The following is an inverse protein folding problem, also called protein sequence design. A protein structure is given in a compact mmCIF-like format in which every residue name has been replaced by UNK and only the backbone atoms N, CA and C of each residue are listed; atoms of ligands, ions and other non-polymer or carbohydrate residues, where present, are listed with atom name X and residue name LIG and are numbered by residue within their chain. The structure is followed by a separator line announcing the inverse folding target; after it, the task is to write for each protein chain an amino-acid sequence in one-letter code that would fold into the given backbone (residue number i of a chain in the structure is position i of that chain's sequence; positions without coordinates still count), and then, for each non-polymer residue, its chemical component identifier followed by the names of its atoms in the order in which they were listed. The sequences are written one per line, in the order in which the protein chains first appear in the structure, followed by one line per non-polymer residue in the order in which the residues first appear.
data_IF_148497675312
#
_entry.id   IF_148497675312
#
_cell.length_a   1.000
_cell.length_b   1.000
_cell.length_c   1.000
_cell.angle_alpha   90.00
_cell.angle_beta   90.00
_cell.angle_gamma   90.00
#
_symmetry.space_group_name_H-M   'P 1'
#
loop_
_entity.id
_entity.type
_entity.pdbx_description
1 polymer ?
#
# COMPACT_ATOMS: atom_id res chain seq x y z
N UNK A 1 -4.23 1.16 37.60
CA UNK A 1 -6.23 1.21 37.13
C UNK A 1 -5.67 2.49 36.31
N UNK A 2 -5.88 2.13 34.75
CA UNK A 2 -6.59 0.36 34.28
C UNK A 2 -6.34 0.91 32.44
N UNK A 3 -5.34 0.16 31.80
CA UNK A 3 -4.93 0.57 30.30
C UNK A 3 -6.05 0.04 29.72
N UNK A 4 -7.53 0.53 29.77
CA UNK A 4 -8.91 0.42 29.34
C UNK A 4 -8.76 1.39 28.16
N UNK A 5 -9.41 0.56 27.12
CA UNK A 5 -9.91 0.80 25.51
C UNK A 5 -9.04 1.47 24.96
N UNK A 6 -8.32 -0.07 24.25
CA UNK A 6 -7.96 -0.05 22.65
C UNK A 6 -9.29 0.53 22.28
N UNK A 7 -9.41 1.42 21.37
CA UNK A 7 -10.07 2.21 20.59
C UNK A 7 -10.31 0.78 19.13
N UNK A 8 -11.59 0.79 19.34
CA UNK A 8 -12.17 -0.27 18.18
C UNK A 8 -11.83 0.35 16.97
N UNK A 9 -10.65 -0.35 16.28
CA UNK A 9 -10.03 0.34 15.07
C UNK A 9 -11.30 0.59 14.14
N UNK A 10 -11.46 2.14 13.78
CA UNK A 10 -12.18 2.35 12.61
C UNK A 10 -11.78 1.79 11.61
N UNK A 11 -11.90 1.42 10.34
CA UNK A 11 -12.30 1.34 8.90
C UNK A 11 -13.06 2.38 8.56
N UNK A 12 -12.57 3.03 7.48
CA UNK A 12 -12.87 3.95 6.89
C UNK A 12 -13.23 3.77 5.04
N UNK A 13 -14.69 3.86 4.30
CA UNK A 13 -15.11 3.40 3.05
C UNK A 13 -14.49 4.63 2.26
N UNK A 14 -13.82 4.11 1.55
CA UNK A 14 -13.18 4.81 0.35
C UNK A 14 -13.64 4.43 -0.98
N UNK A 15 -14.87 4.85 -1.36
CA UNK A 15 -15.92 4.27 -2.40
C UNK A 15 -16.15 2.92 -2.38
N UNK A 16 -15.25 2.16 -3.12
CA UNK A 16 -15.46 1.00 -2.82
C UNK A 16 -13.74 0.36 -2.37
N UNK A 17 -13.06 0.91 -1.84
CA UNK A 17 -11.96 0.27 -1.02
C UNK A 17 -11.99 0.93 0.47
N UNK A 18 -12.16 -0.16 1.13
CA UNK A 18 -11.79 -0.20 2.69
C UNK A 18 -10.40 0.04 3.14
N UNK A 19 -10.38 1.16 3.99
CA UNK A 19 -8.84 1.64 4.62
C UNK A 19 -9.19 1.11 6.05
N UNK A 20 -8.11 0.41 6.68
CA UNK A 20 -8.06 0.05 8.00
C UNK A 20 -8.86 -1.64 8.25
N UNK A 21 -9.36 -1.76 7.11
CA UNK A 21 -10.55 -3.09 7.36
C UNK A 21 -9.08 -4.45 7.61
N UNK A 22 -7.85 -4.54 7.24
CA UNK A 22 -7.05 -5.57 7.17
C UNK A 22 -5.75 -6.10 6.35
N UNK A 23 -6.54 -5.43 5.11
CA UNK A 23 -5.64 -5.12 3.50
C UNK A 23 -4.91 -3.96 3.96
N UNK A 24 -3.86 -4.12 3.35
CA UNK A 24 -2.87 -2.67 3.08
C UNK A 24 -3.43 -2.38 1.77
N UNK A 25 -3.76 -1.12 1.57
CA UNK A 25 -4.04 -0.34 0.21
C UNK A 25 -2.97 0.71 -0.16
N UNK A 26 -2.56 0.87 -1.42
CA UNK A 26 -2.22 1.91 -2.27
C UNK A 26 -3.16 2.73 -2.93
N UNK A 27 -2.56 4.11 -2.44
CA UNK A 27 -3.60 5.29 -3.50
C UNK A 27 -2.66 6.16 -3.71
N UNK A 28 -3.15 6.14 -4.74
CA UNK A 28 -2.26 6.86 -6.17
C UNK A 28 -2.00 6.97 -7.63
N UNK A 29 -1.50 6.86 -7.92
CA UNK A 29 -1.17 7.05 -10.11
C UNK A 29 -1.90 5.63 -10.32
N UNK A 30 -1.44 5.22 -11.91
CA UNK A 30 -1.58 4.49 -12.13
C UNK A 30 -1.52 2.93 -11.75
N UNK A 31 -2.49 1.83 -11.39
CA UNK A 31 -2.11 0.41 -11.03
C UNK A 31 -2.49 0.56 -9.62
N UNK A 32 -2.76 1.65 -8.84
CA UNK A 32 -3.07 1.83 -7.23
C UNK A 32 -4.79 1.52 -7.46
N UNK A 33 -4.77 1.09 -5.69
CA UNK A 33 -6.35 0.28 -5.21
C UNK A 33 -7.46 1.84 -5.47
N UNK A 34 -6.78 2.91 -5.57
CA UNK A 34 -7.65 4.06 -5.59
C UNK A 34 -7.07 5.04 -6.18
N UNK A 35 -7.48 6.39 -7.35
CA UNK A 35 -6.44 6.84 -7.71
C UNK A 35 -6.58 8.34 -7.08
N UNK A 36 -5.63 9.38 -6.61
CA UNK A 36 -5.48 10.22 -6.35
C UNK A 36 -4.99 11.42 -7.06
N UNK A 37 -5.76 12.42 -7.29
CA UNK A 37 -5.74 13.46 -8.23
C UNK A 37 -5.05 15.08 -7.19
N UNK A 38 -4.25 15.89 -7.96
CA UNK A 38 -4.06 17.20 -6.86
C UNK A 38 -4.21 17.97 -7.60
N UNK A 39 -5.29 19.27 -7.34
CA UNK A 39 -5.68 20.78 -8.22
C UNK A 39 -4.76 21.94 -8.17
N UNK A 40 -3.78 21.27 -6.85
CA UNK A 40 -2.64 22.24 -6.54
C UNK A 40 -2.01 22.80 -7.86
N UNK A 41 -2.00 24.72 -8.07
CA UNK A 41 -0.83 24.62 -8.69
C UNK A 41 -1.23 24.25 -10.24
N UNK A 42 -2.24 23.80 -10.47
CA UNK A 42 -2.82 23.26 -11.99
C UNK A 42 -3.76 24.10 -12.07
N UNK A 43 -4.15 24.86 -13.63
CA UNK A 43 -4.89 25.54 -14.25
C UNK A 43 -6.16 24.67 -15.04
N UNK A 44 -6.94 23.60 -14.07
CA UNK A 44 -7.80 22.56 -14.43
C UNK A 44 -8.84 23.05 -13.84
N UNK A 45 -10.37 23.00 -14.22
CA UNK A 45 -11.23 22.79 -13.45
C UNK A 45 -11.09 21.79 -13.11
N UNK A 46 -11.94 21.54 -11.46
CA UNK A 46 -11.58 20.22 -10.47
C UNK A 46 -13.26 19.25 -11.28
N UNK A 47 -14.00 19.49 -12.23
CA UNK A 47 -15.00 18.74 -13.00
C UNK A 47 -14.64 18.09 -14.12
N UNK A 48 -13.32 18.64 -14.44
CA UNK A 48 -12.80 18.37 -16.01
C UNK A 48 -11.68 17.15 -15.38
N UNK A 49 -10.82 17.90 -14.70
CA UNK A 49 -9.97 16.98 -13.78
C UNK A 49 -10.39 15.04 -13.13
N UNK A 50 -12.04 15.40 -12.52
CA UNK A 50 -12.56 14.11 -12.14
C UNK A 50 -12.72 13.61 -13.10
N UNK A 51 -13.59 14.61 -14.36
CA UNK A 51 -14.19 13.47 -15.33
C UNK A 51 -13.31 12.69 -16.51
N UNK A 52 -11.98 13.14 -16.95
CA UNK A 52 -10.94 12.50 -17.15
C UNK A 52 -10.68 11.33 -16.63
N UNK A 53 -10.39 11.58 -15.01
CA UNK A 53 -9.84 10.84 -14.55
C UNK A 53 -11.44 9.22 -14.83
N UNK A 54 -12.40 9.53 -14.37
CA UNK A 54 -13.54 8.71 -14.53
C UNK A 54 -13.64 7.77 -15.88
N UNK A 55 -13.49 8.78 -16.80
CA UNK A 55 -13.30 8.12 -18.38
C UNK A 55 -12.17 6.99 -18.14
N UNK A 56 -11.55 6.78 -17.26
CA UNK A 56 -10.32 5.50 -17.93
C UNK A 56 -10.46 5.15 -16.74
N UNK A 57 -11.73 5.29 -15.18
CA UNK A 57 -11.10 4.43 -14.24
C UNK A 57 -12.06 4.48 -13.80
N UNK A 58 -13.22 3.00 -13.57
CA UNK A 58 -14.21 2.17 -12.73
C UNK A 58 -13.69 2.73 -11.01
N UNK A 59 -12.44 2.38 -10.59
CA UNK A 59 -12.35 1.71 -9.04
C UNK A 59 -12.86 3.46 -8.21
N UNK A 60 -12.52 3.96 -6.88
CA UNK A 60 -12.19 5.22 -5.92
C UNK A 60 -11.06 5.99 -6.49
N UNK A 61 -11.96 7.40 -6.47
CA UNK A 61 -11.25 8.69 -6.93
C UNK A 61 -11.43 9.77 -6.13
N UNK A 62 -10.24 10.06 -5.56
CA UNK A 62 -9.95 11.38 -4.61
C UNK A 62 -9.07 12.25 -5.21
N UNK A 63 -9.50 13.78 -4.75
CA UNK A 63 -9.11 14.93 -5.11
C UNK A 63 -8.59 15.11 -3.75
N UNK A 64 -7.22 16.31 -4.21
CA UNK A 64 -7.03 17.10 -3.13
C UNK A 64 -7.45 18.30 -4.01
N UNK A 65 -8.18 19.56 -3.31
CA UNK A 65 -8.63 20.89 -3.82
C UNK A 65 -7.80 21.55 -3.88
N UNK A 66 -7.60 23.19 -4.77
CA UNK A 66 -6.87 23.93 -4.96
C UNK A 66 -7.50 24.91 -4.02
N UNK A 67 -8.59 25.08 -3.63
CA UNK A 67 -9.48 26.32 -3.35
C UNK A 67 -11.10 25.14 -2.68
N UNK A 68 -11.63 26.45 -2.37
CA UNK A 68 -12.97 26.16 -1.45
C UNK A 68 -14.13 25.92 -2.61
N UNK A 69 -13.72 26.99 -3.84
CA UNK A 69 -14.32 27.04 -5.13
C UNK A 69 -14.19 25.44 -6.07
N UNK A 70 -13.69 24.75 -5.37
CA UNK A 70 -12.94 23.47 -6.33
C UNK A 70 -14.57 22.29 -5.34
N UNK A 71 -14.23 22.47 -4.08
CA UNK A 71 -15.41 21.40 -3.43
C UNK A 71 -16.80 21.27 -4.09
N UNK A 72 -17.86 21.99 -4.19
CA UNK A 72 -19.09 21.20 -5.54
C UNK A 72 -18.75 20.53 -5.76
N UNK A 73 -17.75 20.32 -6.44
CA UNK A 73 -17.32 19.36 -8.08
C UNK A 73 -16.53 18.56 -7.97
N UNK A 74 -15.48 18.32 -6.37
CA UNK A 74 -15.76 17.58 -5.82
C UNK A 74 -16.70 16.36 -5.46
N UNK A 75 -17.23 16.57 -4.94
CA UNK A 75 -18.08 16.54 -4.29
C UNK A 75 -19.55 15.65 -5.21
N UNK A 76 -19.28 16.44 -6.42
CA UNK A 76 -20.26 15.90 -7.11
C UNK A 76 -19.58 14.37 -8.60
N UNK A 77 -18.61 14.10 -8.17
CA UNK A 77 -18.00 13.21 -8.85
C UNK A 77 -16.51 12.36 -8.08
N UNK A 78 -15.94 12.97 -6.55
CA UNK A 78 -15.23 12.15 -6.12
C UNK A 78 -15.37 10.92 -4.95
N UNK A 79 -14.82 10.04 -4.89
CA UNK A 79 -15.26 9.63 -3.60
C UNK A 79 -14.66 9.61 -2.31
N UNK A 80 -13.57 10.75 -2.53
CA UNK A 80 -12.97 11.41 -0.91
C UNK A 80 -11.83 12.32 -1.46
N UNK A 81 -12.00 13.22 -0.11
CA UNK A 81 -11.00 14.33 -0.61
C UNK A 81 -9.38 14.32 0.44
N UNK A 82 -8.33 14.75 -0.25
CA UNK A 82 -7.14 14.60 0.19
C UNK A 82 -7.01 16.10 0.49
N UNK A 83 -6.69 16.39 2.15
CA UNK A 83 -6.42 17.54 2.61
C UNK A 83 -4.56 17.28 2.91
N UNK A 84 -3.93 17.81 1.81
CA UNK A 84 -2.50 18.22 1.70
C UNK A 84 -2.16 18.65 2.58
N UNK A 85 -0.72 18.43 3.22
CA UNK A 85 -0.17 18.81 3.90
C UNK A 85 0.50 20.16 4.11
N UNK A 86 0.09 21.32 3.32
CA UNK A 86 -0.38 22.82 3.39
C UNK A 86 -1.21 23.18 3.69
N UNK A 87 -2.77 22.41 3.64
CA UNK A 87 -3.81 22.68 3.50
C UNK A 87 -4.08 22.49 5.04
N UNK A 88 -3.36 21.50 5.59
CA UNK A 88 -3.95 21.16 7.11
C UNK A 88 -3.75 22.67 7.74
N UNK A 89 -2.95 23.70 7.52
CA UNK A 89 -2.63 25.05 8.37
C UNK A 89 -4.07 25.83 7.82
N UNK A 90 -4.85 25.68 6.79
CA UNK A 90 -5.94 26.19 6.94
C UNK A 90 -7.66 25.85 7.36
N UNK A 91 -7.92 25.74 8.48
CA UNK A 91 -8.90 25.59 9.32
C UNK A 91 -10.07 25.30 8.56
N UNK A 92 -10.24 26.63 7.75
CA UNK A 92 -11.56 27.33 7.27
C UNK A 92 -11.77 25.87 6.07
N UNK A 93 -10.52 26.14 4.93
CA UNK A 93 -10.86 25.05 3.89
C UNK A 93 -11.15 23.12 4.93
N UNK A 94 -10.53 22.95 5.56
CA UNK A 94 -10.46 21.86 6.44
C UNK A 94 -11.74 21.64 6.64
N UNK A 95 -12.69 22.91 7.51
CA UNK A 95 -13.87 22.58 8.05
C UNK A 95 -15.01 22.36 6.64
N UNK A 96 -14.53 23.49 5.64
CA UNK A 96 -15.54 23.09 4.17
C UNK A 96 -15.52 21.58 3.84
N UNK A 97 -14.34 20.95 3.64
CA UNK A 97 -13.84 19.70 3.54
C UNK A 97 -15.18 18.95 3.65
N UNK A 98 -14.90 18.76 5.24
CA UNK A 98 -15.08 17.77 5.94
C UNK A 98 -17.12 18.36 5.71
N UNK A 99 -17.46 19.35 5.71
CA UNK A 99 -18.95 19.21 5.93
C UNK A 99 -19.30 18.75 4.33
N UNK A 100 -18.77 18.64 3.17
CA UNK A 100 -18.90 17.64 2.26
C UNK A 100 -19.64 15.84 2.57
N UNK A 101 -19.22 15.49 3.72
CA UNK A 101 -19.50 14.37 4.23
C UNK A 101 -18.67 13.54 3.38
N UNK A 102 -17.87 13.36 2.31
CA UNK A 102 -16.54 12.49 1.69
C UNK A 102 -15.80 12.20 2.62
N UNK A 103 -15.44 11.17 2.38
CA UNK A 103 -14.40 10.69 3.74
C UNK A 103 -12.85 11.47 3.31
N UNK A 104 -11.85 12.20 4.31
CA UNK A 104 -11.68 12.59 4.16
C UNK A 104 -9.62 11.90 4.37
N UNK A 105 -8.09 12.30 3.56
CA UNK A 105 -7.28 11.76 4.19
C UNK A 105 -6.84 12.97 4.31
N UNK A 106 -5.97 13.18 5.83
CA UNK A 106 -5.13 14.25 6.30
C UNK A 106 -3.90 14.22 6.37
N UNK A 107 -3.03 14.65 5.41
CA UNK A 107 -1.64 14.54 5.19
C UNK A 107 -1.07 14.71 6.57
N UNK A 108 -0.01 14.72 7.16
CA UNK A 108 0.61 15.33 8.14
C UNK A 108 1.74 15.93 7.71
N UNK A 109 1.59 17.68 7.89
CA UNK A 109 2.35 18.96 7.77
C UNK A 109 3.93 18.43 8.40
N UNK A 110 4.60 18.87 7.66
CA UNK A 110 6.07 18.81 7.73
C UNK A 110 7.08 18.82 9.17
N UNK A 111 6.57 19.89 9.66
CA UNK A 111 6.70 20.69 11.14
C UNK A 111 5.95 19.90 12.16
N UNK A 112 4.62 19.04 11.83
CA UNK A 112 3.62 19.39 13.19
C UNK A 112 3.56 18.32 13.92
N UNK A 113 3.36 18.97 15.01
CA UNK A 113 3.35 17.48 16.29
C UNK A 113 2.11 16.60 15.78
N UNK A 114 2.19 15.52 16.51
CA UNK A 114 1.11 14.54 16.44
C UNK A 114 -0.20 15.35 17.38
N UNK A 115 0.00 16.28 18.33
CA UNK A 115 -1.39 16.87 18.76
C UNK A 115 -2.07 17.75 17.82
N UNK A 116 -1.34 18.91 16.79
CA UNK A 116 -1.43 19.41 15.87
C UNK A 116 -2.35 18.51 14.64
N UNK A 117 -1.83 17.54 14.31
CA UNK A 117 -2.34 17.03 13.71
C UNK A 117 -3.39 16.49 13.69
N UNK A 118 -3.22 15.61 14.85
CA UNK A 118 -4.98 15.63 15.10
C UNK A 118 -6.23 16.10 15.59
N UNK A 119 -5.53 17.36 16.02
CA UNK A 119 -6.37 18.31 15.98
C UNK A 119 -7.29 18.77 14.46
N UNK A 120 -6.68 18.47 13.54
CA UNK A 120 -7.22 18.77 12.35
C UNK A 120 -8.22 17.98 11.85
N UNK A 121 -8.09 16.34 12.30
CA UNK A 121 -8.71 15.32 11.98
C UNK A 121 -9.76 15.81 13.18
N UNK A 122 -9.55 15.81 14.44
CA UNK A 122 -10.94 16.68 15.33
C UNK A 122 -11.95 17.49 14.46
N UNK A 123 -11.30 18.83 13.89
CA UNK A 123 -11.93 19.56 13.06
C UNK A 123 -12.56 18.94 12.42
N UNK A 124 -12.68 18.06 11.88
CA UNK A 124 -13.24 17.15 10.39
C UNK A 124 -14.41 16.30 11.04
N UNK A 125 -13.87 16.09 12.43
CA UNK A 125 -15.30 15.12 13.19
C UNK A 125 -16.35 16.39 13.92
N UNK A 126 -15.65 17.41 14.41
CA UNK A 126 -16.39 18.73 14.77
C UNK A 126 -17.63 19.08 13.87
N UNK A 127 -16.97 18.76 12.89
CA UNK A 127 -17.68 19.65 10.99
C UNK A 127 -18.86 18.47 11.40
N UNK A 128 -19.09 17.37 11.73
CA UNK A 128 -19.33 15.75 11.09
C UNK A 128 -19.26 14.96 10.40
N UNK A 129 -18.03 15.15 10.09
CA UNK A 129 -17.31 13.89 9.69
C UNK A 129 -16.42 13.22 10.11
N UNK A 130 -16.88 11.87 10.58
CA UNK A 130 -15.73 11.38 11.16
C UNK A 130 -15.26 10.35 10.06
N UNK A 131 -15.31 10.23 9.08
CA UNK A 131 -14.75 9.44 7.85
C UNK A 131 -13.21 9.63 7.51
N UNK A 132 -11.98 9.80 8.94
CA UNK A 132 -11.15 10.74 8.24
C UNK A 132 -10.08 9.14 8.54
N UNK A 133 -9.25 9.32 7.55
CA UNK A 133 -7.90 8.52 7.27
C UNK A 133 -6.62 9.30 7.27
N UNK A 134 -5.52 9.34 8.42
CA UNK A 134 -4.41 10.12 8.60
C UNK A 134 -3.39 9.17 7.47
N UNK A 135 -2.51 10.46 6.87
CA UNK A 135 -1.62 9.89 6.49
C UNK A 135 -0.12 10.74 6.92
N UNK A 136 0.71 9.67 7.45
CA UNK A 136 1.92 10.24 7.65
C UNK A 136 3.01 10.45 6.67
N UNK A 137 3.99 11.38 6.79
CA UNK A 137 5.18 12.06 6.03
C UNK A 137 4.57 13.21 5.11
N UNK A 138 5.57 14.18 4.92
CA UNK A 138 5.72 14.75 4.49
C UNK A 138 6.44 15.22 2.58
N UNK A 139 5.96 15.84 1.71
CA UNK A 139 6.93 15.84 0.70
C UNK A 139 8.03 16.53 0.82
N UNK A 140 9.26 16.04 0.28
CA UNK A 140 10.75 16.39 0.59
C UNK A 140 10.71 17.46 -0.54
N UNK A 141 11.78 17.77 -0.57
CA UNK A 141 12.63 18.86 -1.33
C UNK A 141 13.72 18.37 -1.74
N UNK A 142 14.37 18.78 -2.90
CA UNK A 142 15.74 18.47 -3.60
C UNK A 142 17.01 19.04 -1.92
N UNK A 143 16.74 19.14 -0.92
CA UNK A 143 17.45 19.68 0.02
C UNK A 143 17.19 18.90 1.25
N UNK A 144 15.95 18.28 1.32
CA UNK A 144 15.54 17.70 2.36
C UNK A 144 14.89 16.42 1.76
N UNK A 145 15.29 15.40 2.24
CA UNK A 145 14.59 13.88 1.93
C UNK A 145 12.99 13.62 2.16
N UNK A 146 12.62 12.88 1.86
CA UNK A 146 11.25 12.34 2.59
C UNK A 146 11.77 11.96 4.30
N UNK A 147 10.75 12.41 4.99
CA UNK A 147 11.03 11.79 6.39
C UNK A 147 9.42 11.04 6.76
N UNK A 148 9.55 9.96 7.50
CA UNK A 148 8.94 9.15 7.92
C UNK A 148 9.17 8.78 9.16
N UNK A 149 8.26 9.59 10.49
CA UNK A 149 8.30 9.03 11.67
C UNK A 149 7.65 8.12 12.17
N UNK A 150 8.32 6.42 11.88
CA UNK A 150 7.22 5.96 11.77
C UNK A 150 6.64 5.42 13.79
N UNK A 151 7.47 6.25 14.75
CA UNK A 151 7.09 5.73 15.93
C UNK A 151 5.73 6.99 15.99
N UNK A 152 5.48 8.12 15.22
CA UNK A 152 4.56 8.88 15.27
C UNK A 152 3.20 8.80 14.53
N UNK A 153 3.73 7.86 13.59
CA UNK A 153 2.63 7.32 12.30
C UNK A 153 1.99 6.23 14.16
N UNK A 154 2.63 5.34 14.60
CA UNK A 154 2.03 4.22 15.58
C UNK A 154 1.04 4.90 16.77
N UNK A 155 1.63 6.04 17.20
CA UNK A 155 1.44 7.04 17.86
C UNK A 155 -0.21 7.50 17.69
N UNK A 156 -0.38 8.01 16.22
CA UNK A 156 -1.23 8.59 15.74
C UNK A 156 -2.50 7.51 15.57
N UNK A 157 -2.45 6.10 14.92
CA UNK A 157 -3.17 5.08 14.90
C UNK A 157 -3.66 4.70 16.34
N UNK A 158 -2.86 4.58 17.37
CA UNK A 158 -3.25 4.08 18.54
C UNK A 158 -3.97 5.26 19.44
N UNK A 159 -3.87 6.30 19.49
CA UNK A 159 -4.59 7.71 19.96
C UNK A 159 -5.80 7.94 19.68
N UNK A 160 -6.03 7.73 18.13
CA UNK A 160 -6.92 8.05 17.20
C UNK A 160 -8.21 7.26 16.92
N UNK A 161 -7.63 5.97 17.03
CA UNK A 161 -8.28 4.75 16.45
C UNK A 161 -8.43 4.89 15.29
N UNK A 162 -7.84 5.81 14.04
CA UNK A 162 -8.48 6.09 12.91
C UNK A 162 -7.01 5.24 12.27
N UNK A 163 -7.58 5.23 10.87
CA UNK A 163 -6.59 4.45 9.98
C UNK A 163 -5.63 5.32 9.50
N UNK A 164 -4.22 4.57 9.79
CA UNK A 164 -3.08 5.60 9.32
C UNK A 164 -2.23 5.26 8.01
N UNK A 165 -2.69 6.18 7.01
CA UNK A 165 -1.54 5.57 5.88
C UNK A 165 -0.41 6.53 5.85
N UNK A 166 1.10 5.98 5.06
CA UNK A 166 2.12 6.79 4.76
C UNK A 166 2.64 7.38 3.39
N UNK A 167 3.23 8.41 3.76
CA UNK A 167 4.00 8.83 2.44
C UNK A 167 5.67 8.59 2.34
N UNK A 168 5.77 7.24 1.04
CA UNK A 168 7.11 7.18 1.09
C UNK A 168 7.65 7.98 0.24
N UNK A 169 6.82 8.84 -0.47
CA UNK A 169 7.26 9.86 -1.82
C UNK A 169 8.10 9.07 -2.57
N UNK A 170 7.97 7.73 -3.13
CA UNK A 170 8.21 7.11 -3.80
C UNK A 170 9.18 5.52 -3.82
N UNK A 171 10.09 5.78 -2.45
CA UNK A 171 11.09 4.62 -2.26
C UNK A 171 10.23 3.44 -1.50
N UNK A 172 10.30 2.48 -2.63
CA UNK A 172 9.92 1.39 -2.01
C UNK A 172 10.63 0.82 -0.71
N UNK A 173 11.78 1.30 -0.02
CA UNK A 173 12.15 0.74 1.13
C UNK A 173 11.52 0.92 1.90
N UNK A 174 11.50 2.68 1.72
CA UNK A 174 10.19 3.90 2.93
C UNK A 174 8.83 3.08 2.95
N UNK A 175 8.12 2.64 2.16
CA UNK A 175 6.74 1.62 1.67
C UNK A 175 6.94 0.86 2.41
N UNK A 176 7.85 -0.28 2.39
CA UNK A 176 7.86 -1.72 2.93
C UNK A 176 8.31 -1.37 4.67
N UNK A 177 9.20 -0.21 5.39
CA UNK A 177 9.40 0.06 6.51
C UNK A 177 7.62 0.57 7.29
N UNK A 178 6.96 1.59 6.01
CA UNK A 178 5.73 2.28 6.99
C UNK A 178 4.50 1.03 7.14
N UNK A 179 4.72 -0.02 6.05
CA UNK A 179 3.44 -0.87 6.39
C UNK A 179 4.65 -2.24 7.75
N UNK A 180 5.35 -2.37 7.63
CA UNK A 180 5.88 -3.02 9.00
C UNK A 180 5.64 -1.93 10.07
N UNK A 181 5.90 -0.97 10.05
CA UNK A 181 5.37 -0.16 11.49
C UNK A 181 3.89 -0.33 11.46
N UNK A 182 2.89 -0.71 10.71
CA UNK A 182 1.58 -0.61 10.91
C UNK A 182 0.75 0.03 10.24
N UNK A 183 1.31 0.21 8.97
CA UNK A 183 0.75 1.70 8.47
C UNK A 183 -0.46 0.52 7.44
N UNK A 184 -2.14 1.55 7.63
CA UNK A 184 -3.04 1.03 7.08
C UNK A 184 -2.90 1.15 5.03
N UNK A 185 -1.65 1.28 4.78
CA UNK A 185 -1.81 1.34 3.09
C UNK A 185 -0.44 2.35 3.37
N UNK A 186 -0.63 2.72 1.31
CA UNK A 186 0.49 4.22 1.30
C UNK A 186 -0.30 4.98 0.05
N UNK A 187 0.40 6.18 0.46
CA UNK A 187 -0.09 7.23 -0.33
C UNK A 187 1.16 7.48 -1.17
N UNK A 188 1.01 7.57 -2.52
CA UNK A 188 1.57 8.14 -3.67
C UNK A 188 1.19 9.07 -4.50
N UNK A 189 2.69 9.72 -4.85
CA UNK A 189 2.39 11.30 -5.79
C UNK A 189 1.31 10.41 -7.06
N UNK A 190 0.32 11.77 -7.66
CA UNK A 190 -0.78 10.87 -8.32
C UNK A 190 0.30 10.66 -9.81
N UNK A 191 1.37 11.57 -10.09
CA UNK A 191 2.46 11.25 -10.85
C UNK A 191 3.18 10.11 -10.57
N UNK A 192 3.27 9.32 -9.82
CA UNK A 192 4.20 8.03 -9.62
C UNK A 192 4.20 7.00 -11.01
N UNK A 193 4.99 6.23 -11.51
CA UNK A 193 5.44 6.00 -12.45
C UNK A 193 4.28 4.50 -11.78
N UNK A 194 4.42 3.29 -13.04
CA UNK A 194 3.71 2.48 -12.99
C UNK A 194 4.75 1.22 -12.26
N UNK A 195 5.99 1.57 -12.40
CA UNK A 195 6.86 0.54 -11.56
C UNK A 195 7.45 1.29 -9.97
N UNK A 196 6.85 2.60 -9.83
CA UNK A 196 6.97 2.77 -8.22
C UNK A 196 5.24 2.34 -7.75
N UNK A 197 4.52 2.09 -8.42
CA UNK A 197 3.32 1.70 -7.95
C UNK A 197 3.10 0.12 -7.62
N UNK A 198 3.60 -0.55 -8.79
CA UNK A 198 4.11 -1.72 -8.78
C UNK A 198 4.88 -2.53 -7.08
N UNK A 199 6.19 -1.34 -7.10
CA UNK A 199 7.10 -1.72 -6.11
C UNK A 199 6.59 -1.38 -5.01
N UNK A 200 5.24 -0.82 -4.95
CA UNK A 200 4.91 -0.10 -3.50
C UNK A 200 3.71 -1.39 -3.26
N UNK A 201 2.99 -1.58 -4.38
CA UNK A 201 1.96 -2.77 -4.44
C UNK A 201 2.66 -3.95 -3.76
N UNK A 202 3.77 -4.27 -3.80
CA UNK A 202 4.92 -5.60 -3.68
C UNK A 202 5.10 -5.43 -2.47
N UNK A 203 5.49 -4.20 -2.02
CA UNK A 203 5.91 -3.82 -0.23
C UNK A 203 4.92 -4.06 0.20
N UNK A 204 3.51 -3.25 0.18
CA UNK A 204 2.30 -3.91 0.53
C UNK A 204 2.00 -5.17 0.96
N UNK A 205 1.76 -6.13 0.06
CA UNK A 205 1.29 -7.25 -0.22
C UNK A 205 3.05 -8.19 0.60
N UNK A 206 3.64 -8.24 0.67
CA UNK A 206 5.11 -9.12 1.33
C UNK A 206 4.96 -8.93 2.53
N UNK A 207 4.98 -7.44 2.71
CA UNK A 207 5.14 -7.42 4.11
C UNK A 207 4.08 -7.34 5.21
N UNK A 208 2.75 -6.79 4.23
CA UNK A 208 1.46 -7.31 5.29
C UNK A 208 1.12 -8.13 5.44
N UNK A 209 1.46 -8.95 4.75
CA UNK A 209 1.25 -10.92 5.07
C UNK A 209 1.80 -11.31 6.06
N UNK A 210 3.05 -10.97 6.29
CA UNK A 210 3.90 -10.90 7.58
C UNK A 210 3.56 -10.01 8.81
N UNK A 211 3.69 -8.96 9.08
CA UNK A 211 3.32 -7.89 9.76
C UNK A 211 1.85 -7.56 10.22
N UNK A 212 1.00 -7.80 9.57
CA UNK A 212 -0.83 -7.50 10.17
C UNK A 212 -1.29 -9.18 10.87
N UNK A 213 -1.33 -8.92 12.09
CA UNK A 213 -1.73 -10.23 13.09
C UNK A 213 -3.18 -10.21 12.50
N UNK A 214 -3.44 -11.38 11.97
CA UNK A 214 -5.35 -11.73 11.75
C UNK A 214 -5.57 -12.84 12.96
N UNK A 215 -6.74 -13.06 13.01
CA UNK A 215 -7.17 -14.06 14.06
C UNK A 215 -8.68 -14.03 13.73
N UNK A 216 -8.88 -15.13 12.66
CA UNK A 216 -9.99 -15.03 11.49
C UNK A 216 -11.32 -16.19 12.49
N UNK A 217 -11.76 -15.21 12.96
CA UNK A 217 -12.85 -16.29 13.99
C UNK A 217 -13.88 -17.14 12.86
N UNK A 218 -13.82 -17.14 11.41
CA UNK A 218 -14.67 -17.77 10.86
C UNK A 218 -13.98 -18.31 9.70
N UNK A 219 -13.87 -18.95 8.66
CA UNK A 219 -13.75 -19.97 7.51
C UNK A 219 -13.91 -18.65 6.21
N UNK A 220 -14.25 -17.63 6.31
CA UNK A 220 -14.81 -16.84 4.97
C UNK A 220 -13.08 -15.63 5.40
N UNK A 221 -12.99 -15.49 6.87
CA UNK A 221 -11.93 -14.61 7.25
C UNK A 221 -10.48 -15.29 6.67
N UNK A 222 -10.61 -16.94 7.09
CA UNK A 222 -9.57 -17.60 7.17
C UNK A 222 -9.20 -17.74 6.00
N UNK A 223 -9.77 -18.18 4.81
CA UNK A 223 -9.84 -17.93 3.62
C UNK A 223 -9.36 -16.73 2.74
N UNK A 224 -9.91 -15.53 3.34
CA UNK A 224 -9.48 -14.05 2.79
C UNK A 224 -7.82 -14.09 3.65
N UNK A 225 -7.20 -14.88 4.80
CA UNK A 225 -6.31 -14.45 5.31
C UNK A 225 -4.67 -15.36 4.69
N UNK A 226 -5.44 -16.43 3.74
CA UNK A 226 -4.80 -17.33 3.26
C UNK A 226 -4.75 -16.56 1.60
N UNK A 227 -5.66 -15.72 0.71
CA UNK A 227 -5.67 -15.52 -0.05
C UNK A 227 -4.30 -14.43 -0.08
N UNK A 228 -4.21 -13.81 1.20
CA UNK A 228 -3.17 -12.21 1.23
C UNK A 228 -1.88 -12.98 1.42
N UNK A 229 -1.39 -14.40 1.88
CA UNK A 229 -0.73 -15.39 2.07
C UNK A 229 -0.20 -15.51 0.34
N UNK A 230 -1.16 -16.22 0.09
CA UNK A 230 -1.17 -16.58 -1.71
C UNK A 230 -0.24 -15.74 -2.16
N UNK A 231 -1.22 -13.97 -2.07
CA UNK A 231 -0.67 -13.15 -3.62
C UNK A 231 0.72 -12.46 -2.86
N UNK A 232 0.89 -12.77 -1.30
CA UNK A 232 3.00 -12.74 -1.06
C UNK A 232 3.57 -13.28 -1.67
N UNK A 233 3.15 -15.08 -1.87
CA UNK A 233 3.70 -16.22 -2.65
C UNK A 233 3.82 -15.43 -3.86
N UNK A 234 3.01 -15.80 -4.41
CA UNK A 234 3.33 -14.91 -6.12
C UNK A 234 4.24 -14.07 -5.86
N UNK A 235 4.37 -12.82 -5.48
CA UNK A 235 4.91 -12.02 -5.84
C UNK A 235 6.43 -12.84 -5.45
N UNK A 236 7.05 -13.22 -4.72
CA UNK A 236 8.47 -14.11 -4.11
C UNK A 236 8.81 -15.46 -5.18
N UNK A 237 7.27 -15.92 -5.83
CA UNK A 237 7.37 -16.71 -7.05
C UNK A 237 8.12 -16.40 -8.31
N UNK A 238 7.68 -14.82 -8.78
CA UNK A 238 7.64 -14.43 -9.79
C UNK A 238 9.05 -13.91 -9.59
N UNK A 239 9.80 -13.64 -8.50
CA UNK A 239 10.93 -12.74 -8.53
C UNK A 239 12.26 -13.95 -7.81
N UNK A 240 11.53 -15.00 -8.03
CA UNK A 240 12.46 -16.31 -8.01
C UNK A 240 12.48 -17.06 -9.03
N UNK A 241 11.70 -16.82 -9.84
CA UNK A 241 11.15 -17.45 -11.67
C UNK A 241 12.32 -16.27 -12.11
N UNK A 242 12.81 -15.12 -11.97
CA UNK A 242 13.65 -13.96 -12.58
C UNK A 242 14.98 -14.43 -12.24
N UNK A 243 15.34 -14.28 -10.85
CA UNK A 243 16.44 -15.01 -10.28
C UNK A 243 16.74 -16.43 -11.51
N UNK A 244 16.35 -17.44 -11.00
CA UNK A 244 16.60 -18.61 -11.74
C UNK A 244 16.51 -18.64 -13.27
N UNK A 245 16.07 -17.48 -13.88
CA UNK A 245 16.50 -17.46 -15.81
C UNK A 245 17.31 -16.38 -15.83
N UNK A 246 18.29 -15.36 -14.60
CA UNK A 246 19.24 -15.06 -14.50
C UNK A 246 21.01 -15.86 -14.45
N UNK A 247 20.54 -17.02 -13.76
CA UNK A 247 21.22 -18.20 -13.28
C UNK A 247 21.21 -19.26 -14.93
N UNK A 248 20.08 -19.03 -15.18
CA UNK A 248 20.26 -20.07 -16.57
C UNK A 248 20.81 -19.33 -17.53
N UNK A 249 21.11 -18.17 -17.51
CA UNK A 249 21.48 -17.21 -18.80
C UNK A 249 23.25 -17.63 -18.54
N UNK A 250 23.32 -17.70 -17.11
CA UNK A 250 24.85 -17.57 -16.92
C UNK A 250 25.30 -19.22 -16.82
N UNK A 251 24.94 -20.05 -16.30
CA UNK A 251 25.19 -21.47 -16.48
C UNK A 251 26.07 -22.37 -17.84
N UNK A 252 26.87 -22.72 -18.02
CA UNK A 252 27.75 -23.35 -19.19
C UNK A 252 26.52 -24.22 -19.55
N UNK A 253 26.00 -25.00 -18.61
CA UNK A 253 24.52 -26.11 -18.97
C UNK A 253 23.62 -25.72 -18.54
N UNK A 254 22.41 -25.08 -19.40
CA UNK A 254 21.46 -24.67 -19.09
C UNK A 254 19.90 -25.75 -18.79
N UNK A 255 19.12 -25.26 -18.28
CA UNK A 255 17.85 -26.24 -18.16
C UNK A 255 17.70 -27.16 -17.76
N UNK A 256 16.63 -28.53 -17.82
CA UNK A 256 16.97 -29.57 -16.59
C UNK A 256 18.51 -30.05 -16.65
N UNK A 257 19.49 -30.50 -17.58
CA UNK A 257 20.32 -30.79 -17.18
C UNK A 257 21.31 -30.11 -16.84
N UNK A 258 21.25 -29.06 -16.21
CA UNK A 258 22.14 -28.18 -15.44
C UNK A 258 21.67 -28.14 -13.93
N UNK A 259 20.38 -29.31 -12.79
CA UNK A 259 20.14 -29.11 -11.45
C UNK A 259 21.20 -29.49 -10.93
N UNK A 260 21.14 -29.14 -9.68
CA UNK A 260 22.40 -29.43 -8.31
C UNK A 260 21.42 -30.38 -7.51
N UNK A 261 21.33 -31.44 -7.37
CA UNK A 261 20.70 -32.03 -6.85
C UNK A 261 20.96 -31.98 -4.86
N UNK A 262 22.25 -32.05 -5.08
CA UNK A 262 22.81 -31.78 -3.69
C UNK A 262 22.76 -30.26 -3.21
N UNK A 263 22.43 -29.04 -3.51
CA UNK A 263 21.83 -28.05 -3.61
C UNK A 263 20.60 -27.87 -3.39
N UNK A 264 19.53 -28.72 -4.13
CA UNK A 264 18.32 -28.63 -4.28
C UNK A 264 17.89 -29.13 -2.92
N UNK A 265 18.79 -30.32 -2.03
CA UNK A 265 18.64 -31.18 -1.03
C UNK A 265 18.84 -30.45 0.48
N UNK A 266 20.00 -29.38 0.14
CA UNK A 266 20.78 -28.72 1.06
C UNK A 266 19.44 -27.52 1.35
N UNK A 267 19.22 -27.03 0.43
CA UNK A 267 17.90 -26.00 0.31
C UNK A 267 16.48 -26.21 0.87
N UNK A 268 15.79 -27.66 0.28
CA UNK A 268 15.01 -28.34 1.87
C UNK A 268 15.24 -28.52 2.92
N UNK A 269 16.32 -28.87 2.80
CA UNK A 269 16.76 -28.88 4.93
C UNK A 269 16.21 -27.60 5.30
N UNK A 270 17.40 -26.75 4.73
CA UNK A 270 17.11 -25.55 5.44
C UNK A 270 16.41 -24.65 5.33
N UNK A 271 14.49 -24.81 4.34
CA UNK A 271 13.80 -24.61 4.22
C UNK A 271 13.08 -24.74 5.57
N UNK A 272 13.18 -26.14 5.94
CA UNK A 272 12.06 -27.39 6.59
C UNK A 272 12.91 -26.84 8.15
N UNK A 273 13.43 -26.02 8.70
CA UNK A 273 14.82 -25.45 9.55
C UNK A 273 13.11 -24.16 10.17
N UNK A 274 12.96 -23.85 8.78
CA UNK A 274 12.59 -22.17 8.66
C UNK A 274 10.72 -22.97 8.72
N UNK A 275 10.20 -24.04 8.15
CA UNK A 275 8.95 -24.30 8.73
C UNK A 275 8.67 -25.56 9.25
N UNK A 276 8.87 -26.26 10.27
CA UNK A 276 9.27 -27.54 11.26
C UNK A 276 7.57 -28.24 10.96
N UNK A 277 6.97 -27.24 10.70
CA UNK A 277 5.36 -28.30 10.33
C UNK A 277 5.21 -29.02 9.28
N UNK A 278 5.82 -28.29 7.88
CA UNK A 278 6.02 -29.11 6.70
C UNK A 278 6.90 -29.99 6.79
N UNK A 279 7.95 -29.56 7.28
CA UNK A 279 9.45 -30.86 7.43
C UNK A 279 9.96 -30.98 6.06
N UNK A 280 10.85 -32.17 5.74
CA UNK A 280 11.53 -31.79 4.37
C UNK A 280 10.84 -32.90 3.41
N UNK A 281 9.95 -33.93 3.92
CA UNK A 281 9.50 -34.73 2.83
C UNK A 281 8.24 -34.27 2.67
N UNK A 282 7.66 -32.92 3.26
CA UNK A 282 6.36 -32.10 2.45
C UNK A 282 6.78 -31.22 1.62
N UNK A 283 8.07 -30.56 1.90
CA UNK A 283 8.44 -29.38 1.05
C UNK A 283 9.32 -29.85 -0.39
N UNK A 284 10.20 -30.89 -0.22
CA UNK A 284 10.86 -31.55 -1.33
C UNK A 284 9.75 -31.44 -2.47
N UNK A 285 8.80 -31.67 -2.55
CA UNK A 285 7.62 -31.79 -3.99
C UNK A 285 7.33 -30.33 -4.28
N UNK A 286 6.86 -29.38 -3.18
CA UNK A 286 6.57 -27.72 -3.58
C UNK A 286 7.92 -27.33 -4.23
N UNK A 287 9.08 -27.96 -3.44
CA UNK A 287 10.08 -27.16 -4.26
C UNK A 287 10.87 -27.60 -5.54
N UNK A 288 10.41 -28.83 -5.35
CA UNK A 288 10.61 -29.50 -7.14
C UNK A 288 10.05 -29.07 -8.38
N UNK A 289 8.74 -28.69 -7.82
CA UNK A 289 7.88 -27.95 -8.66
C UNK A 289 8.14 -26.42 -8.91
N UNK A 290 8.58 -25.69 -8.00
CA UNK A 290 8.97 -24.45 -8.06
C UNK A 290 10.26 -24.12 -8.39
N UNK A 291 11.33 -25.18 -8.57
CA UNK A 291 12.18 -24.86 -9.28
C UNK A 291 12.18 -25.47 -11.07
N UNK A 292 11.10 -26.58 -11.35
CA UNK A 292 10.68 -26.89 -12.60
C UNK A 292 9.79 -25.52 -13.60
N UNK A 293 9.39 -24.95 -12.73
CA UNK A 293 8.02 -23.96 -13.17
C UNK A 293 8.97 -22.52 -14.06
N UNK A 294 10.08 -22.37 -13.11
CA UNK A 294 11.33 -21.54 -13.03
C UNK A 294 12.03 -22.30 -14.43
N UNK A 295 12.43 -23.10 -14.48
CA UNK A 295 13.08 -24.13 -15.57
C UNK A 295 12.48 -23.61 -17.08
N UNK A 296 10.86 -23.98 -17.25
CA UNK A 296 10.71 -24.35 -18.20
C UNK A 296 10.55 -22.29 -18.93
N UNK A 297 10.19 -21.89 -17.70
CA UNK A 297 9.65 -20.27 -18.23
C UNK A 297 10.96 -19.85 -18.22
N UNK A 298 12.59 -20.13 -18.24
CA UNK A 298 13.18 -19.84 -18.85
C UNK A 298 13.78 -20.22 -20.07
N UNK A 299 13.40 -21.61 -20.53
CA UNK A 299 13.51 -22.30 -21.76
C UNK A 299 12.83 -21.39 -22.63
N UNK A 300 11.05 -21.41 -22.56
CA UNK A 300 10.28 -20.59 -23.50
C UNK A 300 10.94 -18.77 -23.52
N UNK A 301 11.33 -18.48 -22.78
CA UNK A 301 11.82 -17.06 -23.32
C UNK A 301 13.25 -17.87 -23.95
N UNK A 302 14.00 -18.43 -23.76
CA UNK A 302 14.63 -18.31 -24.80
C UNK A 302 14.65 -18.86 -26.11
N UNK A 303 13.16 -19.92 -26.40
CA UNK A 303 12.61 -20.09 -27.88
C UNK A 303 12.92 -18.87 -28.78
N UNK A 304 11.62 -18.36 -27.84
CA UNK A 304 11.51 -16.42 -28.47
C UNK A 304 11.98 -15.74 -29.13
N UNK A 305 13.25 -15.59 -28.42
CA UNK A 305 14.24 -14.82 -28.40
C UNK A 305 14.96 -15.43 -29.80
N UNK A 306 15.02 -16.55 -30.43
CA UNK A 306 15.33 -17.06 -31.33
C UNK A 306 14.72 -16.91 -32.88
N UNK A 307 13.38 -16.31 -32.58
CA UNK A 307 12.53 -15.88 -33.79
C UNK A 307 13.12 -14.53 -33.75
#
# INVERSE_FOLDING_TARGET
MSLTARAERGAVQLGTLEVGGGAAVVIGGAGADARWTSLRGRRVRAAEAVAAIRAEWAGPVLVEPSSAGDLPRIAAGADGVVVGETWTRDPRLVGEVARLGLPVIVRRGPAATLQEWLAVADLCSAEGNDRVVLCEGAQGSPERPVVLDLPLLRAARERSGRPVLAWPGGDPALAAAAVAAGADGLLLAPDSTPETVAAARDAVTIVGAVTRREDPGTVLAARAAIDRVDAALAVLLERRAELAGTIQRLKPVGGFAGRDMDRERRLVAEMARRAPALGEERLAPIMNAVIEAGLRLAEERRATRRD
#
